data_IF_689036233337
#
_entry.id   IF_689036233337
#
_cell.length_a   1.000
_cell.length_b   1.000
_cell.length_c   1.000
_cell.angle_alpha   90.00
_cell.angle_beta   90.00
_cell.angle_gamma   90.00
#
_symmetry.space_group_name_H-M   'P 1'
#
loop_
_entity.id
_entity.type
_entity.pdbx_description
1 polymer ?
#
# COMPACT_ATOMS: atom_id res chain seq x y z
N UNK A 1 -6.97 -7.99 4.79
CA UNK A 1 -7.26 -8.74 3.28
C UNK A 1 -6.53 -7.69 2.23
N UNK A 2 -5.64 -6.53 2.70
CA UNK A 2 -4.43 -5.79 2.17
C UNK A 2 -3.66 -7.14 1.34
N UNK A 3 -2.73 -8.10 1.77
CA UNK A 3 -2.02 -9.41 1.47
C UNK A 3 -3.03 -10.14 0.15
N UNK A 4 -3.95 -9.85 0.49
CA UNK A 4 -4.66 -10.45 -1.10
C UNK A 4 -4.20 -9.55 -2.56
N UNK A 5 -4.03 -8.20 -1.90
CA UNK A 5 -4.20 -7.36 -3.03
C UNK A 5 -2.81 -6.85 -3.81
N UNK A 6 -1.54 -7.39 -2.80
CA UNK A 6 -0.47 -6.93 -3.08
C UNK A 6 0.01 -8.68 -3.60
N UNK A 7 -0.16 -9.71 -3.37
CA UNK A 7 0.54 -11.38 -3.68
C UNK A 7 -0.17 -12.01 -3.42
N UNK A 8 -2.12 -11.74 -3.31
CA UNK A 8 -2.69 -12.66 -3.62
C UNK A 8 -2.29 -13.99 -2.34
N UNK A 9 -1.70 -13.96 -1.68
CA UNK A 9 -1.01 -14.69 -0.10
C UNK A 9 0.38 -15.27 -0.99
N UNK A 10 0.47 -14.77 -2.36
CA UNK A 10 2.21 -15.57 -2.04
C UNK A 10 3.72 -14.79 -1.99
N UNK A 11 3.93 -15.93 -0.34
CA UNK A 11 4.94 -15.93 0.26
C UNK A 11 6.35 -14.97 -0.46
N UNK A 12 6.29 -15.59 -2.18
CA UNK A 12 7.72 -15.12 -2.70
C UNK A 12 6.92 -14.39 -3.72
N UNK A 13 6.20 -13.59 -3.54
CA UNK A 13 6.32 -12.43 -5.12
C UNK A 13 7.35 -11.28 -5.09
N UNK A 14 7.59 -11.45 -6.37
CA UNK A 14 8.59 -10.21 -6.37
C UNK A 14 7.67 -9.16 -7.69
N UNK A 15 7.97 -7.74 -7.51
CA UNK A 15 7.20 -7.20 -8.08
C UNK A 15 8.34 -6.70 -9.83
N UNK A 16 8.37 -6.00 -10.42
CA UNK A 16 9.57 -5.23 -11.51
C UNK A 16 9.88 -4.67 -10.61
N UNK A 17 9.28 -3.51 -9.67
CA UNK A 17 9.95 -2.52 -8.52
C UNK A 17 10.83 -3.31 -7.36
N UNK A 18 11.50 -4.75 -7.67
CA UNK A 18 11.84 -5.79 -6.53
C UNK A 18 11.11 -5.34 -5.49
N UNK A 19 10.01 -5.30 -5.04
CA UNK A 19 9.24 -5.50 -4.06
C UNK A 19 8.78 -6.47 -4.06
N UNK A 20 9.12 -7.48 -2.60
CA UNK A 20 8.82 -8.51 -2.26
C UNK A 20 7.88 -9.51 -1.16
N UNK A 21 7.21 -10.53 -1.11
CA UNK A 21 7.09 -11.30 0.10
C UNK A 21 5.46 -10.71 -0.17
N UNK A 22 4.61 -11.47 1.09
CA UNK A 22 3.32 -10.67 0.79
C UNK A 22 2.88 -9.19 1.25
N UNK A 23 3.60 -8.92 0.98
CA UNK A 23 3.02 -7.35 1.83
C UNK A 23 4.05 -6.44 0.37
N UNK A 24 4.58 -7.43 -0.12
CA UNK A 24 5.36 -6.08 -0.90
C UNK A 24 6.20 -5.02 -0.87
N UNK A 25 7.28 -5.40 0.28
CA UNK A 25 8.14 -4.18 0.92
C UNK A 25 9.05 -3.91 -0.68
N UNK A 26 9.40 -3.00 -0.92
CA UNK A 26 10.57 -2.49 -1.51
C UNK A 26 11.60 -2.70 -0.67
N UNK A 27 12.83 -2.56 -0.71
CA UNK A 27 14.06 -2.86 0.38
C UNK A 27 14.17 -1.77 0.68
N UNK A 28 14.19 -0.36 0.25
CA UNK A 28 14.63 0.89 0.84
C UNK A 28 13.08 0.90 1.94
N UNK A 29 11.97 0.63 1.71
CA UNK A 29 10.97 1.04 2.78
C UNK A 29 11.29 -0.06 4.03
N UNK A 30 11.66 -1.44 3.43
CA UNK A 30 11.95 -2.54 4.49
C UNK A 30 12.74 -2.22 5.32
N UNK A 31 14.20 -1.15 5.02
CA UNK A 31 14.85 -1.20 5.53
C UNK A 31 14.90 -0.26 6.98
N UNK A 32 13.16 1.12 6.10
CA UNK A 32 12.40 1.86 7.17
C UNK A 32 12.13 1.39 8.72
N UNK A 33 11.45 0.07 7.89
CA UNK A 33 10.42 -0.79 9.58
C UNK A 33 11.23 -1.88 9.54
N UNK A 34 12.53 -2.04 10.01
CA UNK A 34 13.17 -3.03 10.03
C UNK A 34 13.16 -4.58 9.64
N UNK A 35 12.94 -4.23 8.20
CA UNK A 35 13.02 -5.73 7.12
C UNK A 35 14.03 -5.60 6.89
N UNK A 36 15.55 -5.94 7.49
CA UNK A 36 16.65 -5.90 6.73
C UNK A 36 17.29 -7.31 5.70
N UNK A 37 17.69 -7.06 4.88
CA UNK A 37 18.11 -8.22 4.19
C UNK A 37 19.83 -8.35 4.82
N UNK A 38 19.73 -9.80 4.51
CA UNK A 38 21.48 -10.00 4.72
C UNK A 38 21.19 -11.04 3.84
N UNK A 39 23.04 -11.72 3.74
CA UNK A 39 23.59 -12.47 2.62
C UNK A 39 22.97 -14.14 2.66
N UNK A 40 22.12 -14.23 3.76
CA UNK A 40 21.17 -15.28 4.07
C UNK A 40 19.57 -15.22 4.30
N UNK A 41 19.32 -14.37 4.40
CA UNK A 41 17.74 -14.28 5.03
C UNK A 41 17.32 -12.68 4.56
N UNK A 42 16.36 -12.38 3.77
CA UNK A 42 15.47 -11.43 3.60
C UNK A 42 13.96 -11.10 4.44
N UNK A 43 13.75 -10.43 5.77
CA UNK A 43 13.02 -10.43 6.63
C UNK A 43 11.59 -9.98 5.67
N UNK A 44 11.91 -9.09 4.99
CA UNK A 44 10.49 -8.72 3.80
C UNK A 44 10.05 -10.11 3.92
N UNK A 45 9.74 -11.24 3.34
CA UNK A 45 10.19 -12.83 3.22
C UNK A 45 8.85 -13.35 4.59
N UNK A 46 9.53 -12.49 5.52
CA UNK A 46 8.70 -13.34 7.03
C UNK A 46 7.49 -12.68 7.11
N UNK A 47 6.44 -13.96 7.22
CA UNK A 47 5.06 -12.95 7.01
C UNK A 47 4.65 -12.35 8.23
N UNK A 48 5.21 -12.36 9.75
CA UNK A 48 5.04 -11.80 10.58
C UNK A 48 5.65 -10.65 10.81
N UNK A 49 7.01 -10.14 10.12
CA UNK A 49 7.67 -9.57 10.33
C UNK A 49 7.48 -8.41 9.36
N UNK A 50 6.55 -9.32 8.31
CA UNK A 50 6.23 -8.27 7.28
C UNK A 50 4.96 -7.91 7.52
N UNK A 51 3.77 -8.48 7.82
CA UNK A 51 2.81 -7.99 8.58
C UNK A 51 2.68 -7.02 9.84
N UNK A 52 3.74 -7.02 10.61
CA UNK A 52 3.93 -6.36 11.62
C UNK A 52 4.50 -4.69 11.30
N UNK A 53 5.54 -5.27 10.36
CA UNK A 53 5.92 -3.56 9.14
C UNK A 53 4.93 -2.70 8.41
N UNK A 54 3.84 -3.47 8.04
CA UNK A 54 2.72 -2.99 6.99
C UNK A 54 1.80 -2.11 8.19
N UNK A 55 1.56 -3.02 9.21
CA UNK A 55 0.47 -2.03 10.12
C UNK A 55 1.16 -1.11 10.82
N UNK A 56 2.35 -0.94 10.90
CA UNK A 56 3.33 0.60 10.91
C UNK A 56 3.18 1.29 10.03
N UNK A 57 3.46 0.82 8.85
CA UNK A 57 2.88 1.72 7.77
C UNK A 57 2.03 2.40 7.49
N UNK A 58 0.81 1.48 7.82
CA UNK A 58 -0.12 2.11 7.30
C UNK A 58 -0.60 2.92 8.65
N UNK A 59 -0.47 2.72 9.75
CA UNK A 59 -0.56 3.16 10.71
C UNK A 59 -0.05 5.33 10.76
N UNK A 60 1.74 5.11 10.31
CA UNK A 60 2.27 5.86 9.49
C UNK A 60 1.25 7.18 9.00
N UNK A 61 0.84 6.48 7.16
CA UNK A 61 0.37 6.98 6.45
C UNK A 61 -0.74 7.56 6.71
N UNK A 62 -1.66 6.82 7.44
CA UNK A 62 -3.21 7.36 7.90
C UNK A 62 -2.78 8.93 8.79
N UNK A 63 -2.02 8.34 9.89
CA UNK A 63 -1.26 9.56 10.68
C UNK A 63 -0.79 10.92 9.98
N UNK A 64 -0.14 10.59 8.38
CA UNK A 64 0.45 11.82 7.78
C UNK A 64 -1.14 12.53 6.90
N UNK A 65 -1.87 11.63 6.34
CA UNK A 65 -2.34 11.84 5.78
C UNK A 65 -4.32 11.92 5.87
N UNK A 66 -4.12 11.70 7.32
CA UNK A 66 -5.58 12.01 7.63
C UNK A 66 -6.72 11.40 7.46
N UNK A 67 -6.36 10.14 6.43
CA UNK A 67 -7.63 9.48 5.17
C UNK A 67 -7.12 8.45 4.86
N UNK A 68 -7.89 7.55 5.22
CA UNK A 68 -7.59 6.19 4.82
C UNK A 68 -7.16 5.74 3.40
N UNK A 69 -8.20 6.25 2.59
CA UNK A 69 -7.98 6.17 0.72
C UNK A 69 -6.43 6.74 0.57
N UNK A 70 -5.93 8.25 1.10
CA UNK A 70 -4.83 8.53 0.53
C UNK A 70 -3.50 7.76 1.12
N UNK A 71 -4.11 7.18 2.90
CA UNK A 71 -2.71 6.36 3.28
C UNK A 71 -2.96 5.24 2.27
N UNK A 72 -3.65 4.10 1.94
CA UNK A 72 -3.65 3.34 1.14
C UNK A 72 -3.54 3.48 -0.47
N UNK A 73 -3.83 4.55 -1.26
CA UNK A 73 -2.46 5.21 -2.77
C UNK A 73 -0.96 5.33 -2.27
N UNK A 74 -0.76 6.01 -0.97
CA UNK A 74 0.42 6.01 -0.72
C UNK A 74 0.68 5.10 -0.22
N UNK A 75 0.57 3.44 0.25
CA UNK A 75 1.31 2.77 0.82
C UNK A 75 1.45 1.67 -0.91
N UNK A 76 0.72 1.90 -1.92
CA UNK A 76 1.04 1.72 -3.45
C UNK A 76 2.08 2.58 -4.16
N UNK A 77 1.87 3.59 -4.37
CA UNK A 77 2.57 4.71 -4.62
C UNK A 77 3.98 5.29 -4.12
N UNK A 78 3.94 5.48 -2.99
CA UNK A 78 4.35 5.86 -2.03
C UNK A 78 3.83 7.90 -1.74
N UNK A 79 4.25 8.02 -0.63
CA UNK A 79 3.99 9.00 -0.11
C UNK A 79 4.26 10.32 -0.55
N UNK A 80 5.28 9.75 -1.30
CA UNK A 80 6.12 11.48 -1.99
C UNK A 80 4.86 11.94 -3.24
N UNK A 81 4.29 10.52 -4.00
CA UNK A 81 3.76 10.93 -4.99
C UNK A 81 2.13 11.52 -4.63
N UNK A 82 1.69 11.10 -3.63
CA UNK A 82 0.39 11.39 -3.21
C UNK A 82 0.55 12.60 -2.28
N UNK A 83 1.68 13.44 -1.90
CA UNK A 83 2.05 14.93 -1.44
C UNK A 83 2.27 15.80 -2.82
N UNK A 84 2.67 14.95 -3.70
CA UNK A 84 2.62 16.04 -5.51
C UNK A 84 1.55 16.22 -5.62
N UNK A 85 0.66 14.90 -6.06
CA UNK A 85 -0.32 15.66 -6.51
C UNK A 85 -1.08 16.94 -5.67
N UNK A 86 -1.36 16.55 -4.51
CA UNK A 86 -2.11 17.46 -3.40
C UNK A 86 -1.44 19.31 -3.89
N UNK A 87 -0.36 18.56 -3.74
CA UNK A 87 0.70 19.85 -4.15
C UNK A 87 -0.21 20.76 -5.45
N UNK A 88 -0.33 20.01 -6.49
CA UNK A 88 -0.54 20.53 -7.53
C UNK A 88 -2.22 20.91 -7.43
N UNK A 89 -2.85 19.87 -7.09
CA UNK A 89 -4.52 20.68 -6.87
C UNK A 89 -4.25 21.72 -6.31
N UNK A 90 -4.11 21.97 -4.86
CA UNK A 90 -3.90 22.70 -3.91
C UNK A 90 -3.57 24.67 -4.63
N UNK A 91 -2.35 24.39 -5.71
CA UNK A 91 -1.86 25.26 -6.26
C UNK A 91 -2.78 25.49 -7.55
N UNK A 92 -4.20 25.07 -7.73
CA UNK A 92 -4.67 25.30 -8.49
C UNK A 92 -6.55 25.45 -7.92
N UNK A 93 -6.30 25.46 -6.73
CA UNK A 93 -7.37 25.72 -6.13
C UNK A 93 -8.92 24.40 -5.92
N UNK A 94 -7.84 23.27 -5.97
CA UNK A 94 -9.11 21.87 -6.52
C UNK A 94 -8.53 21.28 -5.23
N UNK A 95 -9.75 20.29 -4.88
CA UNK A 95 -10.23 19.29 -3.88
C UNK A 95 -9.01 18.62 -3.93
N UNK A 96 -8.35 17.70 -2.55
CA UNK A 96 -7.23 17.40 -2.36
C UNK A 96 -7.40 16.01 -1.68
N UNK A 97 -8.74 15.47 -1.72
CA UNK A 97 -9.15 13.93 -1.54
C UNK A 97 -8.75 13.02 -2.53
N UNK A 98 -8.77 11.32 -1.90
CA UNK A 98 -8.24 10.99 -3.12
C UNK A 98 -9.26 10.94 -4.46
N UNK A 99 -10.05 11.06 -4.39
CA UNK A 99 -11.06 10.93 -6.14
C UNK A 99 -10.25 12.55 -7.10
N UNK A 100 -10.30 13.31 -6.20
CA UNK A 100 -9.92 14.53 -6.94
C UNK A 100 -8.14 14.49 -7.84
N UNK A 101 -7.15 13.88 -6.92
CA UNK A 101 -6.06 13.70 -7.43
C UNK A 101 -5.52 12.96 -8.96
N UNK A 102 -4.85 13.66 -9.62
CA UNK A 102 -4.47 13.04 -10.72
C UNK A 102 -3.21 11.71 -10.69
N UNK A 103 -3.94 11.23 -10.25
CA UNK A 103 -2.90 9.36 -9.80
C UNK A 103 -2.48 8.25 -10.89
N UNK A 104 -0.94 7.91 -10.84
CA UNK A 104 -0.99 6.70 -11.68
C UNK A 104 -2.29 5.52 -11.79
N UNK A 105 -2.20 5.03 -13.14
CA UNK A 105 -3.61 4.66 -13.10
C UNK A 105 -3.44 3.10 -11.84
N UNK A 106 -2.39 2.44 -12.06
CA UNK A 106 -2.62 1.42 -10.89
C UNK A 106 -2.97 1.47 -9.57
N UNK A 107 -2.25 3.00 -9.43
CA UNK A 107 -2.91 3.62 -8.27
C UNK A 107 -4.16 3.73 -7.43
N UNK A 108 -5.20 4.57 -8.65
CA UNK A 108 -6.31 4.70 -8.85
C UNK A 108 -7.32 3.65 -8.65
N UNK A 109 -6.70 2.34 -9.32
CA UNK A 109 -7.10 0.94 -9.77
C UNK A 109 -7.24 0.45 -8.10
N UNK A 110 -6.27 0.61 -7.62
CA UNK A 110 -5.47 0.41 -6.29
C UNK A 110 -6.77 0.60 -4.79
N UNK A 111 -6.80 1.13 -4.65
CA UNK A 111 -7.69 1.88 -3.40
C UNK A 111 -9.83 1.28 -3.60
N UNK A 112 -9.90 1.05 -4.63
CA UNK A 112 -11.46 0.78 -5.06
C UNK A 112 -10.88 -1.21 -5.04
N UNK A 113 -10.39 -1.12 -6.15
CA UNK A 113 -10.17 -2.99 -5.81
C UNK A 113 -9.89 -3.50 -4.09
N UNK A 114 -8.81 -2.59 -3.40
CA UNK A 114 -9.38 -2.77 -1.72
C UNK A 114 -10.43 -2.73 -1.24
N UNK A 115 -11.54 -1.61 -1.33
CA UNK A 115 -12.87 -1.98 -1.12
C UNK A 115 -13.47 -3.07 -1.48
N UNK A 116 -13.27 -3.15 -2.73
CA UNK A 116 -14.38 -4.01 -3.14
C UNK A 116 -13.76 -5.75 -2.78
N UNK A 117 -12.49 -5.89 -2.80
CA UNK A 117 -11.68 -7.27 -2.02
C UNK A 117 -12.42 -7.16 -0.43
N UNK A 118 -12.49 -6.24 -0.04
CA UNK A 118 -12.69 -6.44 1.85
C UNK A 118 -14.45 -6.61 1.62
N UNK A 119 -15.01 -5.45 0.79
CA UNK A 119 -16.56 -5.68 0.82
C UNK A 119 -17.05 -7.25 0.34
N UNK A 120 -16.62 -8.01 -0.32
CA UNK A 120 -16.46 -9.12 -0.73
C UNK A 120 -16.68 -10.47 0.48
N UNK A 121 -14.83 -10.16 0.63
CA UNK A 121 -14.31 -10.92 1.99
C UNK A 121 -15.48 -10.94 3.12
N UNK A 122 -15.62 -9.85 3.34
CA UNK A 122 -17.23 -9.96 4.39
C UNK A 122 -18.30 -10.24 4.38
N UNK A 123 -18.63 -10.43 2.90
CA UNK A 123 -20.03 -10.98 3.06
C UNK A 123 -20.35 -12.40 1.60
N UNK A 124 -19.98 -13.40 2.16
CA UNK A 124 -19.10 -14.39 1.56
C UNK A 124 -20.58 -15.09 0.94
N UNK A 125 -21.80 -14.91 1.97
CA UNK A 125 -22.89 -15.55 1.58
C UNK A 125 -23.68 -14.99 0.27
N UNK A 126 -23.72 -13.17 0.28
CA UNK A 126 -23.93 -12.88 -0.27
C UNK A 126 -23.53 -12.43 -1.87
N UNK A 127 -21.96 -13.35 -2.09
CA UNK A 127 -21.10 -12.90 -3.50
C UNK A 127 -20.67 -14.23 -3.38
N UNK A 128 -21.03 -15.58 -3.06
CA UNK A 128 -20.44 -16.84 -2.97
C UNK A 128 -20.88 -18.16 -3.15
#
# INVERSE_FOLDING_TARGET
>A
YLPIIESGFMERAVSPAQAVGIWQFIEETGRRYNLHRNGWSDKRLDPFHSARAAARLLKHLHQTFDNWELALAAYNAGAGTINWAMRVNRKAGLPTHFWALDLPEETENYVPTFLATVMIAKNPEAFG
#
